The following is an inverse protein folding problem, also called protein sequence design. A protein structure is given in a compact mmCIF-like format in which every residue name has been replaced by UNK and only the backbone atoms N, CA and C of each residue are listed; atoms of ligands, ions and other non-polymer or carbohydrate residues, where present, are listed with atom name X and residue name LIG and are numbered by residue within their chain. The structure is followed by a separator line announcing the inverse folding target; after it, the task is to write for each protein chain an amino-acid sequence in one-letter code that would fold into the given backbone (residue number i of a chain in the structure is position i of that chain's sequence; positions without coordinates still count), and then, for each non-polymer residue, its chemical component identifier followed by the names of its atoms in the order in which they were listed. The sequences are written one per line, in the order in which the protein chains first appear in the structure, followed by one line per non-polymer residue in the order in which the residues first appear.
data_IF_888322404154
#
_entry.id   IF_888322404154
#
_cell.length_a   1.000
_cell.length_b   1.000
_cell.length_c   1.000
_cell.angle_alpha   90.00
_cell.angle_beta   90.00
_cell.angle_gamma   90.00
#
_symmetry.space_group_name_H-M   'P 1'
#
loop_
_entity.id
_entity.type
_entity.pdbx_description
1 polymer ?
#
# COMPACT_ATOMS: atom_id res chain seq x y z
N UNK A 1 17.51 4.66 10.51
CA UNK A 1 16.64 3.55 10.25
C UNK A 1 15.44 2.99 9.74
N UNK A 2 15.57 3.41 8.48
CA UNK A 2 14.15 3.05 7.57
C UNK A 2 13.16 1.70 8.00
N UNK A 3 12.33 2.09 8.96
CA UNK A 3 11.58 0.53 9.08
C UNK A 3 10.66 0.22 7.77
N UNK A 4 10.89 -0.64 6.67
CA UNK A 4 10.02 -0.68 5.89
C UNK A 4 9.24 -1.71 6.58
N UNK A 5 7.86 -0.50 6.65
CA UNK A 5 6.68 -0.54 6.85
C UNK A 5 5.47 -1.77 5.72
N UNK A 6 5.42 -3.16 6.27
CA UNK A 6 5.07 -3.98 6.08
C UNK A 6 3.50 -3.15 5.50
N UNK A 7 2.54 -3.83 4.59
CA UNK A 7 0.99 -3.21 4.11
C UNK A 7 0.52 -4.16 3.45
N UNK A 8 -1.24 -4.45 3.95
CA UNK A 8 -1.90 -5.87 3.29
C UNK A 8 -2.97 -4.92 2.58
N UNK A 9 -3.02 -4.95 1.16
CA UNK A 9 -4.20 -4.51 0.69
C UNK A 9 -5.26 -5.21 0.78
N UNK A 10 -5.95 -4.14 1.19
CA UNK A 10 -8.03 -4.33 1.68
C UNK A 10 -8.57 -5.19 0.54
N UNK A 11 -8.56 -5.40 -0.79
CA UNK A 11 -8.79 -5.97 -1.54
C UNK A 11 -8.48 -7.50 -2.08
N UNK A 12 -7.13 -7.06 -2.26
CA UNK A 12 -6.33 -9.08 -2.64
C UNK A 12 -5.51 -9.51 -1.78
N UNK A 13 -5.97 -8.60 -0.57
CA UNK A 13 -4.65 -9.35 0.41
C UNK A 13 -3.74 -9.43 0.09
N UNK A 14 -2.58 -8.96 -0.76
CA UNK A 14 -1.60 -8.82 -0.92
C UNK A 14 -0.95 -8.35 0.44
N UNK A 15 0.25 -8.95 1.17
CA UNK A 15 0.87 -8.43 2.00
C UNK A 15 2.39 -8.13 0.82
N UNK A 16 3.22 -7.03 1.25
CA UNK A 16 3.76 -6.09 0.38
C UNK A 16 4.21 -5.02 1.53
N UNK A 17 5.56 -4.82 0.83
CA UNK A 17 6.21 -2.99 1.56
C UNK A 17 5.62 -1.99 1.31
N UNK A 18 5.24 -1.39 1.66
CA UNK A 18 4.81 0.17 1.59
C UNK A 18 5.30 1.18 0.27
N UNK A 19 7.01 0.72 0.44
CA UNK A 19 8.25 0.84 -0.59
C UNK A 19 7.45 0.36 -2.33
N UNK A 20 7.34 -0.84 -1.88
CA UNK A 20 6.83 -1.91 -3.00
C UNK A 20 5.38 -1.29 -4.09
N UNK A 21 4.74 -0.67 -3.25
CA UNK A 21 3.21 0.55 -3.71
C UNK A 21 3.52 1.31 -5.40
N UNK A 22 3.06 1.25 -6.56
CA UNK A 22 3.08 1.48 -7.51
C UNK A 22 2.60 2.61 -7.57
N UNK A 23 3.30 3.96 -7.37
CA UNK A 23 2.85 5.55 -8.06
C UNK A 23 2.58 5.69 -9.58
N UNK A 24 1.08 5.93 -9.51
CA UNK A 24 0.00 6.00 -10.12
C UNK A 24 -0.39 6.94 -10.62
N UNK A 25 -0.84 8.31 -11.83
CA UNK A 25 -1.74 9.34 -11.72
C UNK A 25 -2.57 8.97 -11.50
N UNK A 26 -3.32 10.23 -10.50
CA UNK A 26 -4.54 9.75 -9.58
C UNK A 26 -6.15 10.64 -11.34
N UNK A 27 -6.75 9.83 -11.00
CA UNK A 27 -7.75 9.96 -12.26
C UNK A 27 -8.86 10.84 -11.83
N UNK A 28 -8.79 11.51 -10.71
CA UNK A 28 -9.56 12.52 -10.06
C UNK A 28 -9.10 13.55 -9.43
N UNK A 29 -7.60 13.79 -9.34
CA UNK A 29 -7.00 14.99 -8.99
C UNK A 29 -5.93 15.30 -10.16
N UNK A 30 -6.03 16.08 -11.23
CA UNK A 30 -4.60 16.16 -12.08
C UNK A 30 -3.56 16.81 -11.51
N UNK A 31 -2.63 15.77 -10.97
CA UNK A 31 -0.85 16.58 -10.89
C UNK A 31 -1.08 15.97 -9.83
N UNK A 32 -2.10 15.33 -9.26
CA UNK A 32 -2.07 14.05 -8.14
C UNK A 32 -1.14 12.78 -8.57
N UNK A 33 -0.84 11.86 -7.49
CA UNK A 33 0.04 10.56 -7.63
C UNK A 33 -0.78 9.62 -6.45
N UNK A 34 -1.65 8.75 -7.04
CA UNK A 34 -1.99 7.85 -5.75
C UNK A 34 -1.41 6.45 -5.78
N UNK A 35 -0.47 5.68 -3.98
CA UNK A 35 -0.04 4.82 -4.44
C UNK A 35 -0.68 3.57 -4.36
N UNK A 36 -0.62 2.63 -5.30
CA UNK A 36 -1.86 1.85 -5.11
C UNK A 36 -1.00 0.22 -5.33
N UNK A 37 -1.66 -0.87 -4.83
CA UNK A 37 -1.31 -2.31 -4.64
C UNK A 37 -0.72 -2.52 -6.07
N UNK A 38 0.61 -3.31 -6.12
CA UNK A 38 1.12 -3.91 -7.52
C UNK A 38 0.11 -5.02 -8.36
N UNK A 39 -0.45 -5.70 -6.96
CA UNK A 39 -1.25 -6.69 -7.42
C UNK A 39 -2.99 -6.40 -8.05
N UNK A 40 -3.21 -5.55 -7.88
CA UNK A 40 -4.86 -5.39 -7.73
C UNK A 40 -5.24 -3.78 -8.13
N UNK A 41 -4.06 -3.07 -8.25
CA UNK A 41 -4.77 -0.86 -8.04
C UNK A 41 -4.90 -1.09 -7.03
N UNK A 42 -5.58 -1.37 -5.82
CA UNK A 42 -6.70 -0.49 -4.83
C UNK A 42 -5.02 0.70 -4.20
N UNK A 43 -6.54 1.26 -3.91
CA UNK A 43 -5.52 2.76 -3.00
C UNK A 43 -5.42 2.41 -1.17
N UNK A 44 -6.39 1.19 -0.93
CA UNK A 44 -7.06 1.16 0.42
C UNK A 44 -5.63 -0.12 1.21
N UNK A 45 -5.32 0.08 2.32
CA UNK A 45 -4.61 -0.82 2.74
C UNK A 45 -4.42 -0.94 4.10
N UNK A 46 -4.25 -1.90 5.01
CA UNK A 46 -4.17 -2.16 6.28
C UNK A 46 -1.87 -2.10 6.36
N UNK A 47 -1.78 -1.23 7.78
CA UNK A 47 -0.54 -1.26 8.05
C UNK A 47 -0.81 -2.66 8.84
N UNK A 48 0.79 -3.23 8.93
CA UNK A 48 0.89 -4.67 9.26
C UNK A 48 2.13 -4.28 10.22
N UNK A 49 2.61 -4.49 10.94
CA UNK A 49 3.78 -4.67 12.27
C UNK A 49 4.74 -5.64 11.77
N UNK A 50 6.03 -5.30 12.40
CA UNK A 50 6.87 -6.59 12.37
C UNK A 50 6.73 -7.78 12.18
N UNK A 51 5.34 -8.54 12.94
CA UNK A 51 4.71 -9.48 13.26
C UNK A 51 3.84 -9.91 11.97
N UNK A 52 3.42 -9.53 11.55
CA UNK A 52 2.53 -9.12 10.38
C UNK A 52 1.04 -9.25 10.48
N UNK A 53 0.74 -8.88 11.64
CA UNK A 53 -0.34 -8.87 12.18
C UNK A 53 -0.90 -7.11 12.17
N UNK A 54 -2.34 -7.02 12.14
CA UNK A 54 -2.57 -5.82 12.07
C UNK A 54 -2.18 -4.32 12.71
N UNK A 55 -1.79 -3.41 12.63
CA UNK A 55 -1.21 -2.33 13.43
C UNK A 55 -3.02 -1.84 14.37
N UNK A 56 -2.43 -2.16 15.35
CA UNK A 56 -3.93 -1.69 16.34
C UNK A 56 -4.25 -0.33 16.18
#
# INVERSE_FOLDING_TARGET
MSEEQKVQCTRCRNKHLHSERVCVPSKWLSGARDLVCPRCNCRNYYKLDADGKRAA
#
